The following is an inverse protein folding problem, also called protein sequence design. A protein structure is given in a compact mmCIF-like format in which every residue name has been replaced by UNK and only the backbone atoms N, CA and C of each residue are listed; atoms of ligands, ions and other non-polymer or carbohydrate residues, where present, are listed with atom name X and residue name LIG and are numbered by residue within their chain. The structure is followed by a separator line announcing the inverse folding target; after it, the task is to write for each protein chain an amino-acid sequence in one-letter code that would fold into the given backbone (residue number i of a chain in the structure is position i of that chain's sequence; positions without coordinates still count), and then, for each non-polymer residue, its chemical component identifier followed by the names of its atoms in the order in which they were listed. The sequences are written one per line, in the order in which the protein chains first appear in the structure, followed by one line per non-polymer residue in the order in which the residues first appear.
data_IF_741023446175
#
_entry.id   IF_741023446175
#
_cell.length_a   1.000
_cell.length_b   1.000
_cell.length_c   1.000
_cell.angle_alpha   90.00
_cell.angle_beta   90.00
_cell.angle_gamma   90.00
#
_symmetry.space_group_name_H-M   'P 1'
#
loop_
_entity.id
_entity.type
_entity.pdbx_description
1 polymer ?
#
# COMPACT_ATOMS: atom_id res chain seq x y z
N UNK A 1 38.20 -6.26 -20.74
CA UNK A 1 37.00 -5.95 -20.83
C UNK A 1 36.94 -4.96 -21.77
N UNK A 2 37.73 -4.10 -22.11
CA UNK A 2 37.95 -2.80 -23.13
C UNK A 2 37.93 -3.45 -24.93
N UNK A 3 38.74 -4.71 -24.81
CA UNK A 3 38.87 -5.27 -26.02
C UNK A 3 37.43 -6.13 -26.46
N UNK A 4 36.31 -6.34 -25.90
CA UNK A 4 35.42 -7.51 -25.75
C UNK A 4 34.47 -5.99 -26.52
N UNK A 5 34.63 -4.82 -26.06
CA UNK A 5 33.80 -3.93 -26.47
C UNK A 5 33.78 -3.63 -27.84
N UNK A 6 35.31 -3.41 -28.43
CA UNK A 6 35.51 -2.93 -30.20
C UNK A 6 35.68 -3.99 -30.97
N UNK A 7 34.89 -5.65 -30.45
CA UNK A 7 34.70 -6.30 -31.62
C UNK A 7 32.74 -6.23 -31.51
N UNK A 8 31.73 -5.39 -30.78
CA UNK A 8 31.15 -5.49 -30.52
C UNK A 8 29.96 -4.54 -32.19
N UNK A 9 29.01 -4.95 -32.78
CA UNK A 9 28.42 -4.60 -33.78
C UNK A 9 28.22 -2.73 -32.88
N UNK A 10 27.79 -1.26 -33.64
CA UNK A 10 27.19 -0.42 -32.86
C UNK A 10 26.08 -0.56 -32.43
N UNK A 11 24.94 -1.68 -33.09
CA UNK A 11 23.85 -1.75 -32.59
C UNK A 11 23.98 -2.68 -31.04
N UNK A 12 24.75 -3.82 -30.90
CA UNK A 12 25.18 -4.55 -29.70
C UNK A 12 25.17 -3.31 -28.47
N UNK A 13 26.20 -2.45 -29.09
CA UNK A 13 27.10 -1.42 -27.71
C UNK A 13 25.77 -0.51 -27.76
N UNK A 14 24.86 -0.08 -28.83
CA UNK A 14 23.59 0.41 -28.07
C UNK A 14 22.61 -0.75 -27.30
N UNK A 15 22.59 -1.62 -27.17
CA UNK A 15 21.83 -2.38 -26.56
C UNK A 15 22.56 -2.48 -25.19
N UNK A 16 23.94 -2.82 -24.79
CA UNK A 16 24.35 -3.52 -23.72
C UNK A 16 24.38 -1.71 -23.10
N UNK A 17 24.38 -0.35 -23.41
CA UNK A 17 24.45 0.89 -22.86
C UNK A 17 22.65 1.22 -22.39
N UNK A 18 22.05 1.53 -23.66
CA UNK A 18 20.39 1.62 -23.49
C UNK A 18 19.94 0.56 -22.19
N UNK A 19 19.61 -0.32 -22.57
CA UNK A 19 19.17 -1.51 -21.78
C UNK A 19 19.22 -1.15 -19.97
N UNK A 20 20.26 -1.18 -19.60
CA UNK A 20 20.80 -0.91 -18.74
C UNK A 20 19.92 0.70 -17.63
N UNK A 21 20.25 1.92 -19.20
CA UNK A 21 19.99 2.62 -18.46
C UNK A 21 18.66 2.77 -18.57
N UNK A 22 17.78 2.73 -19.52
CA UNK A 22 16.75 2.52 -19.45
C UNK A 22 15.73 2.15 -18.06
N UNK A 23 15.99 0.54 -17.93
CA UNK A 23 15.79 -0.30 -16.91
C UNK A 23 16.37 0.09 -15.16
N UNK A 24 17.22 0.93 -15.42
CA UNK A 24 17.30 1.82 -14.09
C UNK A 24 16.65 3.49 -13.90
N UNK A 25 16.21 4.02 -15.02
CA UNK A 25 14.76 5.25 -15.29
C UNK A 25 13.71 4.55 -14.65
N UNK A 26 13.44 3.34 -15.43
CA UNK A 26 11.83 2.25 -14.95
C UNK A 26 12.14 1.99 -13.75
N UNK A 27 13.16 1.91 -12.87
CA UNK A 27 12.90 1.69 -11.44
C UNK A 27 12.53 2.66 -10.61
N UNK A 28 13.74 3.72 -10.66
CA UNK A 28 13.54 4.89 -10.15
C UNK A 28 12.04 5.48 -10.64
N UNK A 29 11.14 5.54 -11.37
CA UNK A 29 9.67 5.51 -11.38
C UNK A 29 8.88 4.48 -10.79
N UNK A 30 9.27 4.03 -10.71
CA UNK A 30 8.93 2.74 -9.91
C UNK A 30 8.63 3.25 -8.36
N UNK A 31 9.56 3.00 -7.80
CA UNK A 31 10.11 3.44 -6.79
C UNK A 31 9.62 4.46 -6.22
N UNK A 32 9.63 5.51 -6.98
CA UNK A 32 8.99 7.01 -6.81
C UNK A 32 7.79 6.83 -6.52
N UNK A 33 7.13 6.13 -7.59
CA UNK A 33 5.41 6.08 -7.39
C UNK A 33 5.40 5.23 -6.18
N UNK A 34 5.59 4.33 -5.70
CA UNK A 34 5.62 3.51 -4.45
C UNK A 34 5.83 4.76 -2.92
N UNK A 35 6.71 5.37 -3.22
CA UNK A 35 6.84 6.49 -2.48
C UNK A 35 5.77 7.11 -1.96
N UNK A 36 5.84 7.84 -3.19
CA UNK A 36 3.69 8.59 -3.37
C UNK A 36 3.15 8.57 -2.70
N UNK A 37 3.03 7.09 -3.39
CA UNK A 37 1.51 5.66 -2.71
C UNK A 37 1.69 6.04 -1.35
N UNK A 38 3.31 5.54 -0.65
CA UNK A 38 2.87 5.51 0.61
C UNK A 38 2.96 7.09 1.41
N UNK A 39 3.44 7.59 0.75
CA UNK A 39 3.10 9.31 1.38
C UNK A 39 1.59 10.12 1.70
N UNK A 40 0.87 9.32 0.33
CA UNK A 40 -0.10 10.16 0.28
C UNK A 40 -0.94 9.19 1.35
N UNK A 41 -1.03 7.97 1.49
CA UNK A 41 -1.70 7.12 2.18
C UNK A 41 -1.09 7.45 3.78
N UNK A 42 0.20 8.05 4.26
CA UNK A 42 0.38 8.71 5.49
C UNK A 42 -0.59 9.99 5.68
N UNK A 43 -0.32 10.53 4.61
CA UNK A 43 -0.75 12.34 4.92
C UNK A 43 -2.56 11.78 4.55
N UNK A 44 -3.04 11.09 4.56
CA UNK A 44 -4.79 10.65 4.54
C UNK A 44 -5.07 9.85 5.44
N UNK A 45 -3.97 9.36 6.53
CA UNK A 45 -4.26 8.83 7.71
C UNK A 45 -4.09 9.82 8.91
N UNK A 46 -3.23 10.90 8.66
CA UNK A 46 -2.78 11.47 9.19
C UNK A 46 -4.62 12.83 9.53
N UNK A 47 -4.82 12.89 8.31
CA UNK A 47 -5.62 13.94 8.16
C UNK A 47 -7.19 13.23 8.83
N UNK A 48 -7.07 11.90 8.51
CA UNK A 48 -8.35 10.86 8.87
C UNK A 48 -8.42 11.34 10.61
N UNK A 49 -7.09 10.90 11.08
CA UNK A 49 -6.83 10.94 12.39
C UNK A 49 -7.27 12.73 13.05
N UNK A 50 -6.99 13.05 12.36
CA UNK A 50 -7.54 14.71 12.60
C UNK A 50 -8.60 15.10 12.77
N UNK A 51 -9.60 14.25 11.91
CA UNK A 51 -10.83 14.49 11.91
C UNK A 51 -11.61 13.79 13.09
N UNK A 52 -11.28 13.05 13.08
CA UNK A 52 -12.10 11.39 14.33
C UNK A 52 -11.64 12.39 15.66
N UNK A 53 -10.22 12.96 16.15
CA UNK A 53 -10.01 13.50 17.45
C UNK A 53 -10.91 15.27 17.20
N UNK A 54 -10.83 15.78 16.65
CA UNK A 54 -11.88 16.85 16.13
C UNK A 54 -13.39 16.59 16.81
N UNK A 55 -13.83 15.47 15.76
CA UNK A 55 -15.08 14.92 16.37
C UNK A 55 -15.26 14.31 17.58
N UNK A 56 -14.38 13.77 18.17
CA UNK A 56 -14.48 12.78 19.47
C UNK A 56 -14.41 13.88 20.38
N UNK A 57 -13.88 15.45 20.42
CA UNK A 57 -13.94 16.49 20.92
C UNK A 57 -15.15 17.45 21.22
N UNK A 58 -15.78 17.41 19.69
CA UNK A 58 -17.18 17.58 19.93
C UNK A 58 -18.04 16.71 20.37
N UNK A 59 -17.82 15.59 21.06
CA UNK A 59 -18.86 14.75 21.80
C UNK A 59 -19.64 13.84 20.32
N UNK A 60 -19.05 14.15 19.30
CA UNK A 60 -19.92 12.57 18.16
C UNK A 60 -19.82 11.66 18.74
N UNK A 61 -20.97 10.94 18.64
CA UNK A 61 -21.05 9.40 18.97
C UNK A 61 -19.79 8.24 17.86
N UNK A 62 -19.26 7.26 18.37
CA UNK A 62 -18.46 7.02 17.22
C UNK A 62 -18.75 6.10 16.27
N UNK A 63 -20.48 5.51 16.09
CA UNK A 63 -20.88 5.63 14.91
C UNK A 63 -21.13 6.42 14.14
N UNK A 64 -21.77 7.61 13.91
CA UNK A 64 -21.39 8.80 13.39
C UNK A 64 -20.31 8.97 12.78
N UNK A 65 -19.01 9.24 13.96
CA UNK A 65 -17.75 9.28 12.97
C UNK A 65 -17.39 8.07 12.22
N UNK A 66 -17.53 7.34 12.36
CA UNK A 66 -17.32 5.80 11.66
C UNK A 66 -18.35 6.06 10.19
N UNK A 67 -19.34 6.38 10.01
CA UNK A 67 -20.23 6.62 8.56
C UNK A 67 -19.66 7.86 8.02
N UNK A 68 -19.04 8.62 8.60
CA UNK A 68 -18.63 10.06 8.13
C UNK A 68 -17.29 10.02 7.47
N UNK A 69 -16.34 8.57 8.11
CA UNK A 69 -14.92 8.39 7.64
C UNK A 69 -15.48 7.28 6.58
N UNK A 70 -16.18 6.75 6.09
CA UNK A 70 -16.44 5.80 5.08
C UNK A 70 -17.32 6.33 4.29
N UNK A 71 -17.96 7.70 4.63
CA UNK A 71 -18.61 8.76 2.89
C UNK A 71 -17.55 9.30 2.64
N UNK A 72 -16.65 9.40 3.58
CA UNK A 72 -15.13 10.58 3.28
C UNK A 72 -14.32 9.51 1.75
N UNK A 73 -14.73 8.13 2.49
CA UNK A 73 -13.88 7.40 1.54
C UNK A 73 -12.28 7.02 2.09
N UNK A 74 -12.46 7.17 3.23
CA UNK A 74 -10.97 7.25 4.59
C UNK A 74 -10.81 6.09 4.99
N UNK A 75 -12.15 4.60 4.84
CA UNK A 75 -12.37 3.50 5.24
C UNK A 75 -10.73 2.75 4.75
N UNK A 76 -9.95 3.00 5.50
CA UNK A 76 -8.26 2.50 5.29
C UNK A 76 -9.13 1.12 4.66
N UNK A 77 -8.33 0.83 3.23
CA UNK A 77 -8.46 -0.33 2.67
C UNK A 77 -8.09 -1.26 3.46
N UNK A 78 -8.97 -2.50 3.69
CA UNK A 78 -9.31 -2.96 4.50
C UNK A 78 -7.96 -3.92 4.42
N UNK A 79 -7.00 -3.74 5.49
CA UNK A 79 -5.80 -4.04 6.26
C UNK A 79 -5.71 -5.64 6.09
N UNK A 80 -5.17 -6.49 5.23
CA UNK A 80 -5.40 -7.69 4.56
C UNK A 80 -4.88 -8.71 5.47
N UNK A 81 -4.29 -7.92 6.68
CA UNK A 81 -4.37 -8.95 7.83
C UNK A 81 -5.01 -8.26 8.83
N UNK A 82 -6.14 -7.33 8.78
CA UNK A 82 -6.95 -7.45 9.78
C UNK A 82 -8.15 -8.44 9.16
N UNK A 83 -8.53 -8.49 7.96
CA UNK A 83 -9.33 -9.51 7.53
C UNK A 83 -8.80 -10.62 7.80
N UNK A 84 -7.71 -11.49 7.21
CA UNK A 84 -7.25 -12.57 7.76
C UNK A 84 -7.23 -12.96 9.45
N UNK A 85 -7.09 -12.02 10.54
CA UNK A 85 -7.64 -12.04 11.66
C UNK A 85 -9.10 -11.83 12.08
N UNK A 86 -9.86 -11.15 11.33
CA UNK A 86 -11.23 -11.75 11.75
C UNK A 86 -11.82 -12.99 10.90
N UNK A 87 -11.33 -14.06 9.79
CA UNK A 87 -11.43 -14.84 9.59
C UNK A 87 -11.42 -15.74 10.39
N UNK A 88 -9.97 -16.02 10.69
CA UNK A 88 -9.06 -16.33 11.80
C UNK A 88 -10.08 -17.20 13.20
N UNK A 89 -10.13 -15.41 13.58
CA UNK A 89 -11.14 -15.60 15.07
C UNK A 89 -12.75 -16.20 14.29
N UNK A 90 -13.61 -16.24 13.55
CA UNK A 90 -14.31 -16.58 13.08
C UNK A 90 -14.73 -18.09 12.84
N UNK A 91 -13.24 -18.49 12.36
CA UNK A 91 -13.17 -20.02 11.80
C UNK A 91 -12.86 -20.93 13.50
N UNK A 92 -12.11 -20.09 14.31
CA UNK A 92 -11.91 -20.17 15.27
C UNK A 92 -13.62 -20.22 16.46
N UNK A 93 -14.21 -19.36 16.45
CA UNK A 93 -15.50 -19.39 16.87
C UNK A 93 -16.25 -20.60 16.43
N UNK A 94 -15.98 -20.82 14.98
CA UNK A 94 -17.11 -21.90 14.70
C UNK A 94 -16.78 -22.92 14.90
N UNK A 95 -15.20 -23.47 15.26
CA UNK A 95 -14.56 -24.84 16.08
C UNK A 95 -15.11 -25.50 17.26
N UNK A 96 -14.92 -23.58 17.98
CA UNK A 96 -15.50 -23.87 19.49
C UNK A 96 -17.04 -24.57 19.35
N UNK A 97 -17.66 -23.86 19.25
CA UNK A 97 -19.48 -23.63 18.92
C UNK A 97 -19.42 -25.60 18.20
N UNK A 98 -18.77 -25.90 17.37
CA UNK A 98 -18.78 -27.45 16.57
C UNK A 98 -18.26 -28.15 17.69
N UNK A 99 -17.57 -28.10 18.80
CA UNK A 99 -16.87 -28.92 19.66
C UNK A 99 -17.73 -28.75 21.21
N UNK A 100 -18.57 -28.23 21.16
CA UNK A 100 -19.18 -28.27 22.67
C UNK A 100 -20.87 -28.54 22.46
N UNK A 101 -21.09 -29.01 21.04
CA UNK A 101 -22.56 -30.14 20.45
C UNK A 101 -21.67 -31.37 20.46
#
# INVERSE_FOLDING_TARGET
MLELLSRLSPSDLAVVLLVPAVTLVAGVIIISALIIRAVQRNRERETAAAVVAEMLDRGIATEEIIAVLKAMGLEGSPDPRLTTLRQRRDALLKRVTSSTA
#
